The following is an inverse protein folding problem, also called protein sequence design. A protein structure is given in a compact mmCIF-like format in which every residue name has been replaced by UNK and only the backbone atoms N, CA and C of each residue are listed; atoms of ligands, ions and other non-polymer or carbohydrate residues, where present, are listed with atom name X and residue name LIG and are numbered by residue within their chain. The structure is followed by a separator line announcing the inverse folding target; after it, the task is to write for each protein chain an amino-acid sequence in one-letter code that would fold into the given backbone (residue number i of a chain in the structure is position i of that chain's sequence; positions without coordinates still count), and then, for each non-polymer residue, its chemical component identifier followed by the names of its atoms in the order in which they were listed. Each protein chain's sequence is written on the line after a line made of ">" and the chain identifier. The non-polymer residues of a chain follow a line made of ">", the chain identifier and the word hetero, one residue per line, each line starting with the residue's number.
data_IF_941120560175
#
_entry.id   IF_941120560175
#
_cell.length_a   1.000
_cell.length_b   1.000
_cell.length_c   1.000
_cell.angle_alpha   90.00
_cell.angle_beta   90.00
_cell.angle_gamma   90.00
#
_symmetry.space_group_name_H-M   'P 1'
#
loop_
_entity.id
_entity.type
_entity.pdbx_description
1 polymer ?
#
# COMPACT_ATOMS: atom_id res chain seq x y z
N UNK A 1 -9.59 -17.12 1.63
CA UNK A 1 -9.43 -15.22 0.76
C UNK A 1 -8.11 -14.65 1.10
N UNK A 2 -7.84 -14.83 -0.15
CA UNK A 2 -6.33 -14.30 -0.89
C UNK A 2 -6.53 -12.30 -0.70
N UNK A 3 -5.20 -12.02 -0.43
CA UNK A 3 -4.77 -10.74 -0.47
C UNK A 3 -4.65 -10.49 -1.33
N UNK A 4 -4.71 -8.63 -2.11
CA UNK A 4 -4.67 -8.37 -3.58
C UNK A 4 -3.38 -7.20 -3.47
N UNK A 5 -2.15 -7.68 -4.11
CA UNK A 5 -1.44 -7.11 -3.88
C UNK A 5 -1.50 -5.39 -4.68
N UNK A 6 -2.54 -5.27 -5.23
CA UNK A 6 -2.53 -4.25 -5.90
C UNK A 6 -3.49 -3.37 -4.52
N UNK A 7 -4.04 -3.92 -3.94
CA UNK A 7 -5.05 -3.49 -2.37
C UNK A 7 -3.83 -3.02 -1.33
N UNK A 8 -3.02 -4.00 -1.05
CA UNK A 8 -1.89 -3.44 -0.35
C UNK A 8 -1.04 -2.51 -0.76
N UNK A 9 -0.47 -2.35 -2.17
CA UNK A 9 0.36 -1.15 -2.21
C UNK A 9 -0.22 -0.22 -2.23
N UNK A 10 -1.88 0.22 -2.87
CA UNK A 10 -2.41 1.37 -2.11
C UNK A 10 -2.64 1.70 -0.73
N UNK A 11 -2.67 0.77 0.05
CA UNK A 11 -2.96 0.75 1.60
C UNK A 11 -1.31 1.60 2.12
N UNK A 12 -0.54 0.43 1.36
CA UNK A 12 0.89 0.94 2.49
C UNK A 12 1.11 2.45 1.58
N UNK A 13 0.80 3.11 0.54
CA UNK A 13 0.83 4.07 -0.30
C UNK A 13 0.17 5.41 0.49
N UNK A 14 -0.76 4.90 0.99
CA UNK A 14 -1.58 5.83 1.78
C UNK A 14 -1.55 5.95 2.96
N UNK A 15 -0.90 5.15 3.86
CA UNK A 15 -0.42 5.13 4.98
C UNK A 15 1.11 5.42 5.24
N UNK A 16 1.74 5.57 4.23
CA UNK A 16 3.45 5.94 4.16
C UNK A 16 3.27 7.53 3.99
N UNK A 17 2.52 8.28 2.96
CA UNK A 17 2.20 9.38 2.07
C UNK A 17 1.44 10.30 3.75
N UNK A 18 0.65 9.47 4.49
CA UNK A 18 -0.63 9.77 4.82
C UNK A 18 -1.20 11.11 4.03
N UNK A 19 -1.87 10.95 2.94
CA UNK A 19 -2.70 11.61 2.08
C UNK A 19 -3.13 10.22 0.82
N UNK A 20 -4.13 9.90 0.67
CA UNK A 20 -4.82 9.44 -0.48
C UNK A 20 -4.16 10.41 -1.56
N UNK A 21 -4.24 11.53 -2.06
CA UNK A 21 -3.36 12.07 -3.03
C UNK A 21 -2.25 11.97 -3.33
N UNK A 22 -1.21 12.25 -2.07
CA UNK A 22 -0.03 11.74 -2.25
C UNK A 22 0.08 10.58 -2.60
N UNK A 23 -0.53 9.37 -2.07
CA UNK A 23 -0.35 8.07 -2.52
C UNK A 23 -0.64 7.94 -3.81
N UNK A 24 -1.66 8.57 -4.62
CA UNK A 24 -2.69 8.09 -6.12
C UNK A 24 -1.24 8.72 -6.93
N UNK A 25 -0.48 9.96 -6.61
CA UNK A 25 1.05 10.90 -7.36
C UNK A 25 1.81 9.83 -7.26
N UNK A 26 2.47 9.43 -6.35
CA UNK A 26 3.31 8.07 -6.60
C UNK A 26 3.04 6.89 -7.12
N UNK A 27 1.92 6.52 -7.43
CA UNK A 27 1.21 5.11 -7.30
C UNK A 27 1.00 5.51 -9.26
N UNK A 28 0.80 7.18 -9.85
CA UNK A 28 0.58 7.16 -11.08
C UNK A 28 -0.90 6.55 -11.41
N UNK A 29 -1.84 6.76 -10.44
CA UNK A 29 -3.10 6.55 -10.13
C UNK A 29 -4.08 8.08 -9.92
N UNK A 30 -5.61 7.93 -10.49
CA UNK A 30 -6.32 8.49 -9.78
C UNK A 30 -6.57 8.45 -8.25
N UNK A 31 -7.05 9.75 -7.49
CA UNK A 31 -6.94 9.40 -6.18
C UNK A 31 -8.08 8.66 -5.54
N UNK A 32 -9.47 8.80 -6.60
CA UNK A 32 -10.75 7.61 -6.91
C UNK A 32 -10.01 6.09 -7.15
N UNK A 33 -9.18 5.68 -8.17
CA UNK A 33 -8.27 4.54 -7.96
C UNK A 33 -7.88 4.30 -6.75
N UNK A 34 -7.45 4.79 -6.27
CA UNK A 34 -6.51 4.61 -4.72
C UNK A 34 -7.75 4.22 -3.92
N UNK A 35 -8.78 4.91 -3.07
CA UNK A 35 -9.48 5.01 -2.73
C UNK A 35 -10.33 3.58 -2.47
N UNK A 36 -10.65 3.36 -4.14
CA UNK A 36 -11.97 2.17 -4.39
C UNK A 36 -10.71 0.83 -3.86
N UNK A 37 -9.25 1.03 -4.08
CA UNK A 37 -8.35 -0.57 -3.54
C UNK A 37 -8.32 -0.35 -2.16
N UNK A 38 -8.41 0.98 -1.74
CA UNK A 38 -8.53 0.75 -0.12
C UNK A 38 -9.77 0.41 0.75
N UNK A 39 -10.91 0.72 -0.01
CA UNK A 39 -12.19 0.12 0.26
C UNK A 39 -12.29 -1.15 0.06
N UNK A 40 -12.04 -1.54 -1.05
CA UNK A 40 -11.93 -2.62 -1.22
C UNK A 40 -11.29 -3.94 -0.29
N UNK A 41 -9.93 -3.23 0.09
CA UNK A 41 -9.46 -4.56 0.95
C UNK A 41 -10.37 -4.42 2.31
N UNK A 42 -10.91 -3.32 2.58
CA UNK A 42 -11.43 -3.34 4.19
C UNK A 42 -12.64 -3.89 3.91
N UNK A 43 -12.96 -4.08 2.89
CA UNK A 43 -14.33 -4.85 2.70
C UNK A 43 -14.66 -5.84 2.77
N UNK A 44 -13.22 -6.40 2.14
CA UNK A 44 -13.14 -8.35 1.70
C UNK A 44 -12.65 -9.13 2.68
N UNK A 45 -12.45 -7.76 4.04
CA UNK A 45 -11.86 -8.41 5.48
C UNK A 45 -13.07 -8.11 6.67
N UNK A 46 -13.67 -6.93 6.11
CA UNK A 46 -14.55 -6.51 6.99
C UNK A 46 -13.87 -5.98 8.16
N UNK A 47 -13.17 -5.27 7.80
CA UNK A 47 -12.26 -4.32 8.86
C UNK A 47 -12.11 -2.88 8.69
N UNK A 48 -11.49 -2.18 9.50
CA UNK A 48 -11.02 -0.48 9.21
C UNK A 48 -10.03 -0.01 9.74
N UNK A 49 -9.02 0.14 8.50
CA UNK A 49 -7.54 -0.01 8.48
C UNK A 49 -7.47 2.08 9.11
N UNK A 50 -8.03 2.67 8.18
CA UNK A 50 -7.99 4.04 7.99
C UNK A 50 -9.34 4.97 9.45
N UNK A 51 -9.10 5.64 9.97
CA UNK A 51 -10.69 6.27 10.62
C UNK A 51 -10.89 6.85 10.00
N UNK A 52 -12.67 7.14 10.15
CA UNK A 52 -13.36 7.36 8.96
C UNK A 52 -13.59 8.84 9.24
N UNK A 53 -13.80 10.00 10.30
CA UNK A 53 -14.64 11.05 10.78
C UNK A 53 -13.69 12.01 10.86
N UNK A 54 -12.19 11.79 10.51
CA UNK A 54 -11.03 12.55 10.50
C UNK A 54 -10.63 13.24 9.28
N UNK A 55 -10.35 14.76 9.47
CA UNK A 55 -9.52 14.90 8.28
C UNK A 55 -8.55 14.71 7.50
N UNK A 56 -7.48 14.06 8.79
CA UNK A 56 -6.46 13.65 8.34
C UNK A 56 -6.50 12.45 8.24
N UNK A 57 -5.43 11.61 7.80
CA UNK A 57 -5.54 10.55 7.48
C UNK A 57 -5.22 9.66 8.47
N UNK A 58 -5.43 9.02 9.18
CA UNK A 58 -5.00 8.20 10.76
C UNK A 58 -5.63 6.64 11.14
N UNK A 59 -4.38 6.17 10.93
CA UNK A 59 -4.61 4.64 11.04
C UNK A 59 -5.04 4.30 11.70
N UNK A 60 -6.11 3.18 12.09
CA UNK A 60 -6.45 1.96 13.25
C UNK A 60 -5.27 1.58 14.08
N UNK A 61 -5.94 1.11 15.05
CA UNK A 61 -4.97 -0.16 15.70
C UNK A 61 -4.57 -0.80 14.75
N UNK A 62 -5.40 -1.73 13.76
CA UNK A 62 -5.26 -2.85 12.63
C UNK A 62 -4.45 -2.64 11.56
N UNK A 63 -4.62 -1.01 10.91
CA UNK A 63 -4.36 -0.49 9.93
C UNK A 63 -2.58 -0.01 10.52
N UNK A 64 -2.02 0.21 11.37
CA UNK A 64 -0.76 -0.02 12.36
C UNK A 64 0.01 -1.23 12.44
N UNK A 65 -0.71 -2.62 12.60
CA UNK A 65 -0.21 -3.64 12.71
C UNK A 65 0.09 -3.94 11.00
N UNK A 66 -1.04 -3.84 10.20
CA UNK A 66 -0.90 -4.01 8.62
C UNK A 66 0.50 -3.29 7.99
N UNK A 67 0.55 -1.82 8.18
CA UNK A 67 1.93 -1.19 8.47
C UNK A 67 2.81 -1.88 7.97
N UNK A 68 2.94 -1.91 9.54
CA UNK A 68 4.33 -2.79 10.16
C UNK A 68 4.95 -4.28 9.05
N UNK A 69 3.80 -4.88 8.59
CA UNK A 69 3.74 -5.93 8.02
C UNK A 69 4.43 -5.45 6.44
N UNK A 70 3.39 -4.52 6.07
CA UNK A 70 3.60 -4.07 3.96
C UNK A 70 4.93 -3.46 4.28
N UNK A 71 5.28 -2.60 5.24
CA UNK A 71 7.01 -2.29 5.43
C UNK A 71 8.10 -3.19 4.63
N UNK A 72 7.71 -4.20 5.37
CA UNK A 72 8.52 -5.85 5.25
C UNK A 72 8.67 -6.30 3.98
N UNK A 73 6.90 -6.04 3.42
CA UNK A 73 6.57 -6.56 2.06
C UNK A 73 7.20 -6.29 0.85
N UNK A 74 7.20 -4.78 0.94
CA UNK A 74 7.80 -3.67 0.31
C UNK A 74 9.54 -3.38 0.41
N UNK A 75 9.88 -3.83 1.42
CA UNK A 75 11.43 -3.93 1.30
C UNK A 75 11.93 -5.07 0.58
N UNK A 76 11.12 -6.08 0.85
CA UNK A 76 12.05 -7.81 0.24
C UNK A 76 11.91 -7.66 -1.51
N UNK A 77 10.24 -6.81 -1.90
CA UNK A 77 9.94 -6.82 -2.79
C UNK A 77 11.48 -6.00 -3.92
N UNK A 78 11.59 -4.97 -3.32
CA UNK A 78 12.35 -4.25 -3.91
C UNK A 78 13.72 -4.71 -3.83
N UNK A 79 14.64 -5.57 -3.18
CA UNK A 79 15.40 -6.23 -2.97
C UNK A 79 15.04 -7.52 -4.43
N UNK A 80 14.15 -8.32 -4.13
CA UNK A 80 14.53 -8.87 -5.58
C UNK A 80 14.07 -8.55 -6.83
N UNK A 81 13.71 -6.92 -6.95
CA UNK A 81 13.72 -6.53 -8.49
C UNK A 81 15.53 -5.89 -8.57
N UNK A 82 16.07 -5.62 -7.24
CA UNK A 82 17.83 -5.19 -7.33
C UNK A 82 18.08 -6.57 -8.37
N UNK A 83 18.05 -7.60 -7.22
CA UNK A 83 18.85 -8.84 -7.57
C UNK A 83 18.54 -9.02 -9.51
N UNK A 84 17.20 -8.99 -9.31
CA UNK A 84 17.06 -9.44 -11.23
C UNK A 84 17.82 -8.39 -12.04
N UNK A 85 18.01 -7.05 -11.48
CA UNK A 85 18.19 -5.96 -12.18
C UNK A 85 19.59 -6.38 -12.23
N UNK A 86 20.56 -6.11 -11.26
CA UNK A 86 22.10 -6.53 -11.44
C UNK A 86 22.14 -7.94 -12.23
N UNK A 87 21.17 -8.99 -12.20
CA UNK A 87 21.61 -10.22 -12.87
C UNK A 87 21.45 -9.47 -14.23
N UNK A 88 20.61 -8.40 -14.72
CA UNK A 88 19.98 -8.44 -16.42
C UNK A 88 21.46 -7.39 -16.66
N UNK A 89 21.98 -6.83 -15.55
CA UNK A 89 23.31 -5.94 -16.40
C UNK A 89 24.59 -6.47 -15.93
N UNK A 90 24.35 -7.74 -15.56
CA UNK A 90 25.59 -8.48 -15.73
C UNK A 90 25.52 -9.37 -16.62
N UNK A 91 24.39 -9.57 -17.35
CA UNK A 91 24.22 -10.33 -18.79
C UNK A 91 24.33 -9.81 -19.92
N UNK A 92 24.29 -7.83 -20.00
CA UNK A 92 25.02 -7.20 -21.28
C UNK A 92 26.56 -7.04 -21.80
#
# INVERSE_FOLDING_TARGET
>A
MSVSHAQLKAFHAVAVHGSFTKAAERLFLTQPAISDQVRKLEERFGVLLFHRNKRSVRLTDLGERLLAITQRLFVIEAEAQELLQESQALQT
#
